data_IF_620589627989
#
_entry.id   IF_620589627989
#
_cell.length_a   1.000
_cell.length_b   1.000
_cell.length_c   1.000
_cell.angle_alpha   90.00
_cell.angle_beta   90.00
_cell.angle_gamma   90.00
#
_symmetry.space_group_name_H-M   'P 1'
#
loop_
_entity.id
_entity.type
_entity.pdbx_description
1 polymer ?
#
# COMPACT_ATOMS: atom_id res chain seq x y z
N UNK A 1 16.34 -1.16 -5.86
CA UNK A 1 16.25 -2.52 -6.13
C UNK A 1 14.74 -2.00 -5.88
N UNK A 2 13.68 -3.10 -7.06
CA UNK A 2 12.24 -2.60 -7.38
C UNK A 2 12.00 -4.12 -7.65
N UNK A 3 10.57 -4.19 -6.59
CA UNK A 3 9.75 -5.72 -6.93
C UNK A 3 8.17 -5.16 -7.29
N UNK A 4 7.59 -6.03 -8.08
CA UNK A 4 6.16 -5.96 -8.29
C UNK A 4 5.48 -6.39 -7.08
N UNK A 5 4.45 -5.90 -6.56
CA UNK A 5 3.77 -6.09 -5.43
C UNK A 5 4.70 -6.41 -4.30
N UNK A 6 5.75 -5.36 -4.16
CA UNK A 6 6.53 -5.92 -2.77
C UNK A 6 7.10 -7.43 -2.80
N UNK A 7 6.58 -8.30 -3.79
CA UNK A 7 7.07 -9.58 -3.36
C UNK A 7 8.13 -10.35 -5.03
N UNK A 8 7.81 -9.63 -6.13
CA UNK A 8 8.08 -10.70 -7.14
C UNK A 8 9.16 -9.94 -8.06
N UNK A 9 10.72 -10.19 -8.30
CA UNK A 9 11.13 -9.50 -8.99
C UNK A 9 11.43 -9.99 -10.86
N UNK A 10 10.97 -9.29 -11.82
CA UNK A 10 11.55 -9.47 -12.89
C UNK A 10 12.97 -10.34 -13.05
N UNK A 11 12.95 -10.91 -14.10
CA UNK A 11 14.33 -12.42 -14.39
C UNK A 11 14.58 -13.08 -13.22
N UNK A 12 13.76 -13.24 -12.14
CA UNK A 12 13.80 -14.00 -11.43
C UNK A 12 12.99 -15.68 -11.13
N UNK A 13 11.86 -16.15 -12.15
CA UNK A 13 11.33 -16.64 -12.16
C UNK A 13 10.94 -17.89 -10.83
N UNK A 14 9.95 -17.73 -10.61
CA UNK A 14 9.47 -18.86 -9.38
C UNK A 14 9.97 -18.28 -8.08
N UNK A 15 10.25 -16.87 -7.84
CA UNK A 15 11.13 -16.38 -6.71
C UNK A 15 9.98 -15.21 -6.04
N UNK A 16 10.11 -16.00 -4.77
CA UNK A 16 9.38 -14.79 -4.09
C UNK A 16 9.78 -14.08 -3.30
N UNK A 17 9.92 -13.03 -2.37
CA UNK A 17 10.35 -12.30 -1.25
C UNK A 17 9.18 -11.72 -0.73
N UNK A 18 9.29 -12.00 0.94
CA UNK A 18 8.18 -11.89 1.82
C UNK A 18 8.55 -10.25 2.43
N UNK A 19 9.51 -9.27 2.46
CA UNK A 19 9.92 -8.31 2.53
C UNK A 19 10.68 -7.66 1.55
N UNK A 20 9.84 -6.91 0.60
CA UNK A 20 10.80 -6.13 -0.34
C UNK A 20 10.13 -4.50 -0.69
N UNK A 21 10.76 -4.13 -1.36
CA UNK A 21 10.41 -2.69 -1.68
C UNK A 21 8.88 -2.26 -1.70
N UNK A 22 8.75 -0.97 -0.57
CA UNK A 22 7.22 -0.85 -0.57
C UNK A 22 6.38 -1.85 0.27
N UNK A 23 7.01 -2.59 1.02
CA UNK A 23 6.15 -3.68 1.70
C UNK A 23 4.82 -3.01 2.82
N UNK A 24 5.79 -1.86 3.49
CA UNK A 24 5.30 -1.84 4.51
C UNK A 24 3.81 -0.57 4.65
N UNK A 25 2.59 -1.08 5.32
CA UNK A 25 1.51 -0.50 4.83
C UNK A 25 0.78 -0.25 6.29
N UNK A 26 1.34 0.08 7.37
CA UNK A 26 1.30 0.99 8.46
C UNK A 26 0.63 -0.01 9.57
N UNK A 27 0.48 -0.84 9.38
CA UNK A 27 -0.43 -1.48 10.52
C UNK A 27 0.53 -2.80 11.39
N UNK A 28 1.52 -3.03 10.77
CA UNK A 28 2.25 -3.96 11.67
C UNK A 28 3.08 -5.13 9.98
N UNK A 29 4.42 -5.39 10.72
CA UNK A 29 4.93 -6.65 10.14
C UNK A 29 3.92 -7.96 9.87
N UNK A 30 3.17 -8.00 10.16
CA UNK A 30 2.11 -9.20 10.01
C UNK A 30 1.63 -9.02 8.72
N UNK A 31 1.08 -7.42 8.79
CA UNK A 31 0.12 -7.45 7.69
C UNK A 31 0.82 -7.17 6.16
N UNK A 32 2.22 -7.15 6.18
CA UNK A 32 2.88 -7.66 5.00
C UNK A 32 3.73 -8.57 4.59
N UNK A 33 3.82 -9.29 5.49
CA UNK A 33 4.02 -10.89 5.48
C UNK A 33 2.51 -11.30 5.00
N UNK A 34 1.55 -11.59 5.32
CA UNK A 34 0.22 -11.59 4.81
C UNK A 34 0.14 -11.81 3.42
N UNK A 35 0.31 -10.13 3.43
CA UNK A 35 -0.05 -9.71 1.38
C UNK A 35 0.99 -10.50 0.92
N UNK A 36 2.54 -10.98 1.35
CA UNK A 36 3.53 -11.31 0.42
C UNK A 36 3.10 -12.97 0.43
N UNK A 37 2.39 -13.56 1.17
CA UNK A 37 2.23 -14.81 1.28
C UNK A 37 1.12 -14.79 0.63
N UNK A 38 -0.03 -14.44 0.59
CA UNK A 38 -1.53 -14.38 -0.29
C UNK A 38 -0.88 -14.02 -2.01
N UNK A 39 -0.21 -12.83 -2.70
CA UNK A 39 0.12 -13.41 -3.44
C UNK A 39 0.88 -14.16 -3.99
N UNK A 40 2.33 -14.87 -3.12
CA UNK A 40 2.88 -15.89 -3.52
C UNK A 40 1.98 -16.97 -3.99
N UNK A 41 0.74 -17.24 -2.84
CA UNK A 41 0.25 -18.97 -2.74
C UNK A 41 -0.56 -18.62 -3.96
N UNK A 42 -1.81 -17.36 -4.33
CA UNK A 42 -2.22 -17.19 -5.23
C UNK A 42 -1.68 -17.22 -6.39
N UNK A 43 -0.69 -16.98 -6.88
CA UNK A 43 0.17 -17.31 -8.50
C UNK A 43 0.78 -18.95 -8.31
N UNK A 44 0.91 -19.40 -7.42
CA UNK A 44 1.21 -21.05 -7.14
C UNK A 44 -0.15 -21.52 -7.46
N UNK A 45 -1.07 -21.12 -7.21
CA UNK A 45 -2.57 -21.95 -7.29
C UNK A 45 -2.76 -21.67 -8.84
N UNK A 46 -2.58 -20.44 -9.58
CA UNK A 46 -2.55 -20.27 -10.88
C UNK A 46 -1.86 -21.12 -11.89
N UNK A 47 -0.92 -21.33 -11.16
CA UNK A 47 0.32 -22.20 -11.99
C UNK A 47 0.03 -23.34 -12.38
N UNK A 48 -0.10 -23.88 -10.84
CA UNK A 48 -0.97 -25.37 -10.96
C UNK A 48 -2.34 -25.68 -11.68
N UNK A 49 -3.12 -24.68 -11.67
CA UNK A 49 -4.40 -24.63 -12.23
C UNK A 49 -4.59 -24.81 -14.05
N UNK A 50 -3.15 -24.69 -14.50
CA UNK A 50 -2.63 -24.29 -16.15
C UNK A 50 -1.88 -24.95 -16.11
N UNK A 51 -1.08 -25.83 -15.76
CA UNK A 51 -0.38 -26.46 -15.94
C UNK A 51 0.84 -25.89 -16.31
N UNK A 52 1.25 -24.88 -15.36
CA UNK A 52 2.70 -23.77 -15.84
C UNK A 52 3.41 -24.07 -14.79
N UNK A 53 4.61 -24.00 -15.25
CA UNK A 53 5.86 -24.33 -14.38
C UNK A 53 6.63 -23.07 -14.71
N UNK A 54 6.71 -21.86 -15.33
CA UNK A 54 7.20 -20.58 -14.88
C UNK A 54 6.16 -19.65 -14.77
N UNK A 55 6.44 -18.77 -13.63
CA UNK A 55 5.60 -17.78 -13.27
C UNK A 55 6.65 -16.44 -13.24
N UNK A 56 6.92 -15.45 -14.24
CA UNK A 56 7.27 -14.31 -14.28
C UNK A 56 6.68 -13.18 -14.28
N UNK A 57 7.07 -12.11 -12.73
CA UNK A 57 6.18 -10.58 -13.36
C UNK A 57 6.61 -10.10 -14.51
N UNK A 58 6.20 -9.72 -15.41
CA UNK A 58 6.08 -8.66 -16.48
C UNK A 58 7.07 -7.29 -15.90
N UNK A 59 7.76 -6.91 -16.94
CA UNK A 59 8.42 -5.36 -16.45
C UNK A 59 7.37 -4.31 -16.29
N UNK A 60 6.20 -4.38 -17.92
CA UNK A 60 5.64 -3.40 -18.13
C UNK A 60 4.27 -3.18 -16.38
N UNK A 61 4.12 -4.53 -15.89
CA UNK A 61 3.49 -4.24 -14.99
C UNK A 61 4.09 -4.04 -13.21
N UNK A 62 5.60 -4.31 -13.54
CA UNK A 62 6.63 -3.87 -12.06
C UNK A 62 6.77 -1.81 -12.61
N UNK A 63 6.58 -1.73 -13.90
CA UNK A 63 6.66 0.14 -14.29
C UNK A 63 5.86 0.28 -13.66
N UNK A 64 4.46 -0.10 -13.66
CA UNK A 64 3.35 0.44 -13.41
C UNK A 64 3.17 0.43 -12.02
N UNK A 65 2.83 -0.38 -11.50
CA UNK A 65 3.74 -0.38 -9.64
C UNK A 65 4.69 0.65 -9.55
N UNK A 66 5.78 1.04 -10.00
CA UNK A 66 6.50 1.78 -9.64
C UNK A 66 5.85 2.98 -9.68
N UNK A 67 5.23 3.78 -10.52
CA UNK A 67 5.17 4.66 -10.98
C UNK A 67 3.84 5.17 -10.24
N UNK A 68 3.06 4.19 -9.50
CA UNK A 68 2.08 4.25 -8.77
C UNK A 68 2.35 4.55 -7.57
N UNK A 69 3.20 3.95 -6.76
CA UNK A 69 4.06 4.56 -5.52
C UNK A 69 4.91 5.73 -5.71
N UNK A 70 5.56 5.70 -6.96
CA UNK A 70 6.24 6.88 -7.15
C UNK A 70 5.13 8.25 -6.50
N UNK A 71 4.31 7.98 -7.61
CA UNK A 71 3.00 9.16 -7.56
C UNK A 71 2.07 9.57 -6.10
N UNK A 72 2.13 8.44 -5.36
CA UNK A 72 0.97 8.53 -3.98
C UNK A 72 2.18 8.69 -3.09
N UNK A 73 3.53 8.52 -3.41
CA UNK A 73 4.52 8.45 -2.15
C UNK A 73 5.27 9.90 -2.40
N UNK A 74 4.80 10.68 -2.53
CA UNK A 74 5.12 11.75 -3.16
C UNK A 74 5.51 12.83 -1.62
N UNK A 75 4.17 13.11 -1.15
CA UNK A 75 4.15 13.86 -0.20
C UNK A 75 4.77 12.68 1.40
N UNK A 76 5.05 11.88 1.52
CA UNK A 76 6.38 11.16 2.04
C UNK A 76 7.36 11.19 2.00
N UNK A 77 7.86 11.31 0.72
CA UNK A 77 9.22 11.93 0.11
C UNK A 77 9.09 13.54 0.51
N UNK A 78 8.33 14.08 0.49
CA UNK A 78 8.70 15.39 0.54
C UNK A 78 9.07 15.83 2.45
N UNK A 79 7.52 15.21 2.77
CA UNK A 79 8.72 14.98 4.30
C UNK A 79 9.95 14.54 5.33
N UNK A 80 9.85 13.41 4.73
CA UNK A 80 11.23 12.83 5.08
C UNK A 80 12.51 13.47 4.52
N UNK A 81 12.69 13.98 3.18
CA UNK A 81 13.68 14.32 2.94
C UNK A 81 14.04 16.03 2.47
N UNK A 82 12.71 16.72 2.62
CA UNK A 82 12.63 18.24 2.78
C UNK A 82 12.04 18.74 3.80
N UNK A 83 11.52 18.77 4.89
CA UNK A 83 10.43 18.77 5.87
C UNK A 83 11.56 18.54 7.16
N UNK A 84 12.41 17.11 6.92
CA UNK A 84 13.10 16.31 8.02
C UNK A 84 14.49 16.04 7.64
N UNK A 85 15.22 17.32 6.93
CA UNK A 85 16.31 16.91 5.92
C UNK A 85 17.42 17.40 7.28
N UNK A 86 18.20 16.06 7.22
CA UNK A 86 19.54 16.04 7.99
C UNK A 86 18.91 15.55 9.49
N UNK A 87 18.14 14.93 9.22
CA UNK A 87 17.72 13.74 10.61
C UNK A 87 17.61 12.19 9.86
N UNK A 88 18.73 11.52 10.61
CA UNK A 88 19.48 9.85 10.40
C UNK A 88 17.95 9.19 10.81
N UNK A 89 17.45 8.33 9.79
CA UNK A 89 16.15 7.32 10.16
C UNK A 89 16.33 6.10 8.95
N UNK A 90 15.96 5.24 9.66
CA UNK A 90 16.01 3.98 8.99
C UNK A 90 14.89 3.87 7.36
N UNK A 91 14.27 5.26 7.68
CA UNK A 91 13.17 5.31 6.52
C UNK A 91 13.94 5.82 4.97
N UNK A 92 14.89 6.46 5.46
CA UNK A 92 15.51 7.24 4.47
C UNK A 92 16.85 6.28 4.05
N UNK A 93 16.63 5.82 3.02
CA UNK A 93 17.92 4.71 2.54
C UNK A 93 19.75 6.11 2.20
N UNK A 94 20.58 5.60 1.78
CA UNK A 94 21.88 6.26 1.48
C UNK A 94 21.58 7.31 0.36
N UNK A 95 20.57 6.53 -0.70
CA UNK A 95 20.20 7.05 -1.99
C UNK A 95 19.66 8.27 -1.49
N UNK A 96 18.53 9.09 -0.52
CA UNK A 96 17.55 9.73 0.14
C UNK A 96 16.43 9.42 -0.36
N UNK A 97 15.77 8.11 -0.92
CA UNK A 97 14.94 7.67 -0.73
C UNK A 97 14.08 6.95 0.36
N UNK A 98 12.65 6.47 0.09
CA UNK A 98 11.65 5.53 1.56
C UNK A 98 11.32 4.46 0.66
N UNK A 99 12.35 3.72 0.86
CA UNK A 99 12.05 2.39 -0.27
C UNK A 99 11.01 1.49 0.44
N UNK A 100 10.87 1.56 1.86
CA UNK A 100 9.83 0.33 2.64
C UNK A 100 8.56 0.83 2.49
N UNK A 101 7.89 2.25 2.69
CA UNK A 101 6.70 2.52 3.08
C UNK A 101 5.71 2.75 1.71
N UNK A 102 4.61 1.62 1.98
CA UNK A 102 3.97 1.54 0.65
C UNK A 102 2.46 2.81 0.59
N UNK A 103 2.52 3.82 0.01
CA UNK A 103 1.78 4.63 -0.02
C UNK A 103 0.58 4.42 -0.61
N UNK A 104 -0.16 3.43 -0.30
CA UNK A 104 -1.45 2.72 -0.47
C UNK A 104 -1.85 2.35 0.35
N UNK A 105 -3.61 2.42 0.82
CA UNK A 105 -4.62 1.72 2.07
C UNK A 105 -4.36 0.67 1.85
N UNK A 106 -4.39 0.07 3.11
CA UNK A 106 -4.34 -1.35 3.44
C UNK A 106 -5.03 -2.49 2.44
N UNK A 107 -6.14 -1.75 2.50
CA UNK A 107 -7.43 -2.46 1.92
C UNK A 107 -7.07 -2.67 0.42
N UNK A 108 -6.22 -1.55 0.04
CA UNK A 108 -5.68 -1.69 -1.58
C UNK A 108 -4.74 -2.68 -1.89
N UNK A 109 -4.02 -2.35 -0.78
CA UNK A 109 -2.72 -3.59 -0.97
C UNK A 109 -2.96 -4.77 -0.58
N UNK A 110 -3.87 -5.32 0.18
CA UNK A 110 -4.52 -6.58 0.13
C UNK A 110 -5.23 -6.96 -0.90
N UNK A 111 -6.19 -5.99 -1.33
CA UNK A 111 -6.99 -6.18 -2.76
C UNK A 111 -5.67 -6.64 -3.94
N UNK A 112 -4.49 -5.79 -4.04
CA UNK A 112 -3.71 -6.04 -5.11
C UNK A 112 -2.67 -7.39 -4.82
N UNK A 113 -2.89 -7.97 -3.68
CA UNK A 113 -2.30 -9.18 -3.42
C UNK A 113 -3.69 -10.51 -3.55
N UNK A 114 -4.36 -10.05 -3.37
CA UNK A 114 -5.35 -11.16 -3.97
C UNK A 114 -5.96 -11.34 -5.05
N UNK A 115 -5.64 -10.10 -5.65
CA UNK A 115 -6.21 -10.16 -7.11
C UNK A 115 -5.10 -9.51 -8.17
N UNK A 116 -4.81 -10.35 -8.93
CA UNK A 116 -4.07 -9.49 -10.25
C UNK A 116 -4.13 -11.00 -11.50
N UNK A 117 -4.28 -10.10 -12.19
CA UNK A 117 -4.61 -11.03 -13.51
C UNK A 117 -3.26 -12.03 -13.92
N UNK A 118 -3.63 -12.55 -14.96
CA UNK A 118 -2.62 -13.41 -15.17
C UNK A 118 -2.95 -13.77 -17.07
N UNK A 119 -1.42 -13.25 -17.21
CA UNK A 119 -1.31 -13.41 -18.84
C UNK A 119 -0.97 -15.14 -18.92
N UNK A 120 -1.83 -15.63 -19.83
CA UNK A 120 -1.17 -17.32 -20.33
C UNK A 120 -0.48 -16.32 -21.68
N UNK A 121 0.81 -17.05 -21.93
CA UNK A 121 1.69 -16.97 -22.71
C UNK A 121 0.67 -17.13 -24.11
N UNK A 122 0.57 -16.24 -25.32
CA UNK A 122 0.14 -16.59 -26.33
C UNK A 122 0.96 -18.14 -27.00
N UNK A 123 0.57 -18.75 -27.02
CA UNK A 123 1.05 -20.11 -27.92
C UNK A 123 1.60 -19.85 -28.95
N UNK A 124 2.97 -19.80 -29.21
CA UNK A 124 3.60 -19.37 -30.00
C UNK A 124 4.99 -20.36 -30.51
N UNK A 125 4.26 -21.10 -31.68
CA UNK A 125 5.62 -22.45 -32.32
C UNK A 125 5.65 -23.66 -30.71
N UNK A 126 5.11 -24.77 -31.74
CA UNK A 126 5.11 -25.99 -31.51
C UNK A 126 6.10 -26.84 -30.29
N UNK A 127 7.48 -25.39 -30.21
CA UNK A 127 9.03 -26.49 -29.69
C UNK A 127 9.13 -25.78 -28.44
N UNK A 128 8.78 -24.85 -27.70
CA UNK A 128 8.98 -24.54 -26.51
C UNK A 128 8.14 -25.47 -25.21
N UNK A 129 8.42 -26.15 -24.72
CA UNK A 129 7.48 -27.08 -24.00
C UNK A 129 7.72 -26.40 -22.29
N UNK A 130 7.87 -24.84 -22.31
CA UNK A 130 8.04 -24.20 -21.37
C UNK A 130 6.73 -23.20 -21.07
N UNK A 131 5.70 -23.51 -20.72
CA UNK A 131 4.37 -22.86 -20.43
C UNK A 131 5.04 -21.54 -19.28
N UNK A 132 5.28 -20.21 -20.00
CA UNK A 132 5.49 -19.13 -18.91
C UNK A 132 4.15 -18.54 -18.64
N UNK A 133 3.75 -17.96 -17.22
CA UNK A 133 3.04 -17.42 -17.26
C UNK A 133 3.55 -15.51 -17.19
N UNK A 134 3.02 -15.34 -17.77
CA UNK A 134 3.44 -13.59 -17.83
C UNK A 134 2.46 -13.02 -17.33
N UNK A 135 2.11 -11.88 -15.88
CA UNK A 135 1.18 -11.39 -15.78
C UNK A 135 0.63 -9.80 -16.59
N UNK A 136 -0.58 -9.94 -16.91
CA UNK A 136 -0.82 -8.74 -17.79
C UNK A 136 -2.17 -8.33 -16.78
N UNK A 137 -2.47 -6.89 -16.45
CA UNK A 137 -3.46 -6.06 -16.05
C UNK A 137 -4.29 -5.45 -16.75
N UNK A 138 -5.65 -6.06 -16.94
CA UNK A 138 -6.46 -5.03 -17.56
C UNK A 138 -6.63 -3.79 -17.06
N UNK A 139 -7.12 -2.97 -18.26
CA UNK A 139 -6.76 -1.74 -17.69
C UNK A 139 -8.33 -1.35 -16.93
N UNK A 140 -8.40 -1.64 -15.76
CA UNK A 140 -9.63 -1.05 -14.72
C UNK A 140 -9.14 0.93 -15.02
N UNK A 141 -9.98 1.36 -16.19
CA UNK A 141 -10.72 2.49 -15.51
C UNK A 141 -11.47 2.42 -14.80
N UNK A 142 -11.51 3.30 -14.01
CA UNK A 142 -12.46 3.75 -13.27
C UNK A 142 -12.43 5.52 -12.39
N UNK A 143 -13.11 6.06 -12.62
CA UNK A 143 -13.02 7.44 -12.32
C UNK A 143 -13.40 7.72 -10.87
N UNK A 144 -12.68 8.39 -10.82
CA UNK A 144 -12.92 8.81 -9.13
C UNK A 144 -13.60 10.34 -9.08
N UNK A 145 -14.96 10.09 -9.33
CA UNK A 145 -16.02 11.21 -8.77
C UNK A 145 -16.40 11.36 -8.00
N UNK A 146 -16.92 12.38 -7.30
CA UNK A 146 -17.06 12.94 -6.52
C UNK A 146 -18.08 12.42 -4.82
N UNK A 147 -16.95 12.64 -3.87
CA UNK A 147 -17.97 12.39 -2.22
C UNK A 147 -18.77 13.80 -2.22
N UNK A 148 -19.83 14.20 -2.76
CA UNK A 148 -20.74 15.39 -2.57
C UNK A 148 -21.30 15.22 -1.21
N UNK A 149 -21.03 16.10 -0.49
CA UNK A 149 -21.74 16.13 1.24
C UNK A 149 -23.09 15.99 0.89
N UNK A 150 -23.69 15.32 1.73
CA UNK A 150 -25.61 15.71 1.48
C UNK A 150 -25.05 16.32 2.93
N UNK A 151 -25.52 17.56 3.40
CA UNK A 151 -25.96 17.74 4.27
C UNK A 151 -27.34 17.48 4.66
N UNK A 152 -27.73 16.40 5.39
CA UNK A 152 -28.72 16.10 6.52
C UNK A 152 -29.19 17.29 7.18
N UNK A 153 -30.23 18.42 7.05
CA UNK A 153 -30.48 18.91 7.80
C UNK A 153 -31.80 17.69 8.76
N UNK A 154 -31.71 17.71 9.97
CA UNK A 154 -32.46 17.04 11.67
C UNK A 154 -32.85 18.35 11.54
N UNK A 155 -33.80 19.30 11.80
CA UNK A 155 -34.72 19.84 12.99
C UNK A 155 -34.84 19.31 14.17
N UNK A 156 -34.02 19.96 15.20
CA UNK A 156 -34.67 19.69 16.74
C UNK A 156 -34.95 20.57 17.57
N UNK A 157 -35.85 20.63 17.53
CA UNK A 157 -37.55 21.48 18.83
C UNK A 157 -36.73 21.48 19.99
N UNK A 158 -36.48 22.39 20.50
CA UNK A 158 -36.04 22.78 22.07
C UNK A 158 -37.17 22.25 23.27
N UNK A 159 -36.61 21.49 23.48
CA UNK A 159 -37.11 20.83 25.21
C UNK A 159 -36.23 22.06 26.42
N UNK A 160 -37.61 22.10 26.70
CA UNK A 160 -37.56 23.54 27.95
C UNK A 160 -36.88 22.20 29.51
N UNK A 161 -36.11 22.77 30.03
CA UNK A 161 -35.43 22.08 31.22
C UNK A 161 -34.96 23.21 32.11
N UNK A 162 -35.08 23.25 33.20
CA UNK A 162 -35.32 24.59 33.89
C UNK A 162 -33.57 24.40 35.08
N UNK A 163 -32.78 25.62 34.65
CA UNK A 163 -31.68 25.33 35.82
C UNK A 163 -31.97 25.51 37.11
N UNK A 164 -31.00 25.48 38.38
CA UNK A 164 -30.41 26.46 38.96
C UNK A 164 -28.79 26.57 38.65
N UNK A 165 -27.89 27.73 38.82
CA UNK A 165 -27.32 27.96 39.51
C UNK A 165 -25.88 27.33 40.56
N UNK A 166 -24.84 27.08 39.69
CA UNK A 166 -23.75 27.24 40.57
C UNK A 166 -21.94 28.07 40.73
N UNK A 167 -22.18 29.13 40.94
CA UNK A 167 -20.48 29.71 40.69
C UNK A 167 -19.89 29.23 41.27
N UNK A 168 -18.84 28.92 40.63
CA UNK A 168 -17.18 29.01 41.06
C UNK A 168 -16.16 29.94 39.85
N UNK A 169 -15.68 30.70 41.03
CA UNK A 169 -14.70 31.74 40.52
C UNK A 169 -13.70 31.61 40.42
N UNK A 170 -12.65 32.38 39.47
CA UNK A 170 -11.23 32.27 39.42
C UNK A 170 -10.26 31.94 40.50
N UNK A 171 -9.19 31.26 39.78
CA UNK A 171 -7.91 31.80 40.15
C UNK A 171 -6.96 30.71 38.89
N UNK A 172 -6.39 30.95 38.13
CA UNK A 172 -4.29 31.11 38.26
C UNK A 172 -3.68 30.02 38.54
N UNK A 173 -2.59 30.06 37.47
CA UNK A 173 -1.52 29.63 37.36
C UNK A 173 -0.62 28.61 38.22
N UNK A 174 -0.63 27.24 37.73
CA UNK A 174 0.90 26.82 37.85
C UNK A 174 1.39 25.89 37.28
N UNK A 175 2.78 26.11 36.50
CA UNK A 175 3.65 25.45 35.25
C UNK A 175 3.45 23.96 36.22
N UNK A 176 3.85 22.99 35.69
CA UNK A 176 4.86 22.25 35.81
C UNK A 176 5.18 21.27 34.69
N UNK A 177 6.65 21.74 34.21
CA UNK A 177 7.31 20.86 33.93
C UNK A 177 8.20 19.71 34.08
N UNK A 178 8.01 18.26 33.09
CA UNK A 178 8.78 17.02 33.38
C UNK A 178 9.13 16.92 32.21
N UNK A 179 10.39 16.61 32.61
CA UNK A 179 11.86 16.27 31.92
C UNK A 179 11.68 14.46 31.96
N UNK A 180 12.25 14.15 30.85
CA UNK A 180 12.35 13.00 31.22
C UNK A 180 13.69 12.39 30.23
N UNK A 181 14.83 12.25 31.22
CA UNK A 181 16.23 11.71 30.77
C UNK A 181 15.72 10.61 29.98
#
# INVERSE_FOLDING_TARGET
MQAYETVAVPGFPNRWIIVGPYAWTGIGCHSLAENAVLHAVRAMTLARGTGTVRMEVRHDALRRFMDLMWRNGRNLRYYFTQLNKGVHSYWVNGAGEIPILRPTTLSAARRASEDFPISLPQRSSPFSRRTSIRFTLRSSTSPVAGFAARRARRSMSPVRGTAPAGRCRSRANTLCSSGYS
#
